data_IF_833290097800
#
_entry.id   IF_833290097800
#
_cell.length_a   1.000
_cell.length_b   1.000
_cell.length_c   1.000
_cell.angle_alpha   90.00
_cell.angle_beta   90.00
_cell.angle_gamma   90.00
#
_symmetry.space_group_name_H-M   'P 1'
#
loop_
_entity.id
_entity.type
_entity.pdbx_description
1 polymer ?
#
# COMPACT_ATOMS: atom_id res chain seq x y z
N UNK A 1 -47.96 27.37 14.37
CA UNK A 1 -47.38 26.84 13.47
C UNK A 1 -46.10 26.85 12.96
N UNK A 2 -45.19 26.13 12.97
CA UNK A 2 -44.07 25.92 12.00
C UNK A 2 -43.15 26.94 12.25
N UNK A 3 -42.12 26.76 13.27
CA UNK A 3 -40.67 27.24 13.73
C UNK A 3 -39.85 26.83 12.11
N UNK A 4 -38.67 27.78 11.71
CA UNK A 4 -37.87 27.17 10.64
C UNK A 4 -36.74 26.93 11.40
N UNK A 5 -36.38 25.46 11.55
CA UNK A 5 -34.97 25.08 12.54
C UNK A 5 -33.61 25.62 11.35
N UNK A 6 -32.72 26.59 11.56
CA UNK A 6 -31.66 26.71 11.00
C UNK A 6 -30.96 25.67 11.30
N UNK A 7 -30.83 24.78 10.15
CA UNK A 7 -29.77 23.46 10.33
C UNK A 7 -27.75 24.27 10.64
N UNK A 8 -27.20 23.89 11.70
CA UNK A 8 -26.21 24.58 12.05
C UNK A 8 -25.03 24.42 10.58
N UNK A 9 -25.11 25.02 10.04
CA UNK A 9 -24.05 24.72 8.41
C UNK A 9 -22.65 24.10 9.23
N UNK A 10 -22.47 23.19 8.70
CA UNK A 10 -21.97 21.92 9.02
C UNK A 10 -20.01 22.94 8.17
N UNK A 11 -18.79 23.20 8.55
CA UNK A 11 -18.01 23.80 8.40
C UNK A 11 -17.27 23.16 7.09
N UNK A 12 -17.10 23.85 6.40
CA UNK A 12 -16.80 23.48 4.86
C UNK A 12 -15.21 22.70 5.25
N UNK A 13 -14.88 22.51 6.15
CA UNK A 13 -13.98 20.95 6.51
C UNK A 13 -14.55 19.68 5.78
N UNK A 14 -15.25 18.96 5.01
CA UNK A 14 -15.04 18.14 4.22
C UNK A 14 -13.38 18.07 4.18
N UNK A 15 -12.99 17.32 5.25
CA UNK A 15 -11.64 16.65 5.01
C UNK A 15 -11.68 16.02 3.75
N UNK A 16 -10.81 16.54 2.67
CA UNK A 16 -10.45 16.45 1.99
C UNK A 16 -9.57 14.58 2.04
N UNK A 17 -9.91 13.76 2.33
CA UNK A 17 -9.77 12.40 1.90
C UNK A 17 -8.93 12.15 0.72
N UNK A 18 -8.12 12.78 0.65
CA UNK A 18 -7.00 12.53 -0.55
C UNK A 18 -6.31 11.34 0.21
N UNK A 19 -7.11 10.12 -0.59
CA UNK A 19 -7.02 9.26 -0.95
C UNK A 19 -5.63 9.19 -1.83
N UNK A 20 -4.66 8.84 -1.01
CA UNK A 20 -3.05 9.44 -2.14
C UNK A 20 -3.44 8.79 -3.28
N UNK A 21 -3.19 9.26 -4.79
CA UNK A 21 -3.32 8.19 -5.96
C UNK A 21 -2.70 7.37 -5.72
N UNK A 22 -3.19 6.14 -6.16
CA UNK A 22 -2.30 4.70 -6.47
C UNK A 22 -1.09 4.85 -7.23
N UNK A 23 -1.14 5.66 -8.36
CA UNK A 23 0.46 6.06 -8.75
C UNK A 23 1.06 6.86 -7.46
N UNK A 24 1.05 7.71 -6.75
CA UNK A 24 2.08 8.47 -6.16
C UNK A 24 2.20 7.77 -5.12
N UNK A 25 1.52 6.37 -4.58
CA UNK A 25 1.95 5.95 -3.73
C UNK A 25 2.71 4.80 -4.01
N UNK A 26 2.41 4.21 -5.02
CA UNK A 26 3.46 3.13 -6.11
C UNK A 26 4.69 4.37 -6.36
N UNK A 27 4.99 5.28 -6.71
CA UNK A 27 5.90 6.14 -6.77
C UNK A 27 6.51 6.41 -5.66
N UNK A 28 6.27 6.46 -4.31
CA UNK A 28 6.76 6.58 -3.39
C UNK A 28 7.49 5.13 -2.48
N UNK A 29 6.34 4.04 -3.05
CA UNK A 29 7.42 2.48 -2.85
C UNK A 29 8.52 2.48 -3.82
N UNK A 30 8.63 2.79 -4.64
CA UNK A 30 9.43 2.51 -5.84
C UNK A 30 10.77 3.67 -5.90
N UNK A 31 10.32 4.47 -4.51
CA UNK A 31 11.71 5.78 -4.25
C UNK A 31 11.35 6.63 -5.56
N UNK A 32 10.24 7.02 -6.63
CA UNK A 32 10.23 7.69 -7.67
C UNK A 32 10.80 7.14 -8.94
N UNK A 33 10.75 5.34 -8.82
CA UNK A 33 11.36 5.03 -9.92
C UNK A 33 9.71 4.50 -10.60
N UNK A 34 10.05 4.41 -12.10
CA UNK A 34 8.80 3.73 -12.79
C UNK A 34 9.10 2.09 -12.76
N UNK A 35 8.14 1.63 -13.18
CA UNK A 35 8.47 -0.21 -12.68
C UNK A 35 9.65 -1.08 -13.80
N UNK A 36 9.76 -0.32 -14.80
CA UNK A 36 10.88 -0.79 -15.09
C UNK A 36 12.27 -0.11 -15.14
N UNK A 37 12.19 0.88 -14.11
CA UNK A 37 13.44 0.88 -13.53
C UNK A 37 13.72 0.42 -12.74
N UNK A 38 12.50 0.21 -11.87
CA UNK A 38 12.89 -0.93 -10.41
C UNK A 38 12.93 -1.77 -10.96
N UNK A 39 12.31 -2.49 -11.70
CA UNK A 39 13.19 -3.99 -11.77
C UNK A 39 14.10 -4.10 -12.34
N UNK A 40 14.55 -3.31 -13.26
CA UNK A 40 16.37 -3.54 -13.82
C UNK A 40 17.37 -3.18 -12.53
N UNK A 41 16.64 -2.53 -10.72
CA UNK A 41 17.73 -2.62 -9.95
C UNK A 41 18.33 -4.39 -9.39
N UNK A 42 19.44 -3.97 -8.71
CA UNK A 42 20.06 -5.27 -8.39
C UNK A 42 18.96 -5.80 -7.20
N UNK A 43 18.87 -7.58 -7.44
CA UNK A 43 18.10 -8.10 -6.48
C UNK A 43 18.03 -7.75 -4.66
N UNK A 44 19.27 -7.12 -4.31
CA UNK A 44 19.82 -6.85 -2.90
C UNK A 44 19.08 -5.29 -2.99
N UNK A 45 19.19 -4.69 -3.78
CA UNK A 45 18.67 -3.30 -3.77
C UNK A 45 17.13 -3.35 -3.61
N UNK A 46 16.44 -4.20 -4.18
CA UNK A 46 14.74 -4.13 -4.71
C UNK A 46 14.35 -4.84 -3.14
N UNK A 47 15.26 -5.93 -2.77
CA UNK A 47 14.75 -6.25 -1.47
C UNK A 47 14.80 -5.29 -0.25
N UNK A 48 15.65 -4.16 -0.29
CA UNK A 48 15.80 -3.63 0.79
C UNK A 48 14.64 -2.42 1.08
N UNK A 49 14.38 -2.38 -0.56
CA UNK A 49 12.89 -1.44 -0.94
C UNK A 49 11.99 -2.12 -0.65
N UNK A 50 11.73 -3.55 -0.56
CA UNK A 50 10.20 -5.17 0.09
C UNK A 50 10.58 -4.48 1.04
N UNK A 51 11.71 -4.94 1.97
CA UNK A 51 11.96 -4.36 3.29
C UNK A 51 11.18 -3.46 4.19
N UNK A 52 11.91 -2.29 3.47
CA UNK A 52 11.46 -0.96 4.18
C UNK A 52 9.85 -1.01 4.70
N UNK A 53 9.01 -1.49 3.11
CA UNK A 53 7.58 -1.09 2.75
C UNK A 53 6.39 -1.91 3.09
N UNK A 54 7.26 -3.26 3.20
CA UNK A 54 6.23 -4.59 3.15
C UNK A 54 6.53 -5.49 4.76
N UNK A 55 7.66 -5.40 5.04
CA UNK A 55 8.59 -5.99 6.51
C UNK A 55 7.96 -5.11 7.52
N UNK A 56 7.41 -5.33 8.46
CA UNK A 56 6.69 -4.77 9.80
C UNK A 56 7.62 -5.07 11.06
N UNK A 57 8.22 -4.64 12.22
CA UNK A 57 8.93 -4.86 13.41
C UNK A 57 7.76 -5.62 14.29
N UNK A 58 6.23 -5.01 14.22
CA UNK A 58 5.34 -5.41 15.12
C UNK A 58 4.74 -6.73 14.20
N UNK A 59 3.92 -7.81 15.00
CA UNK A 59 3.29 -8.55 14.17
C UNK A 59 1.91 -8.03 13.70
N UNK A 60 1.70 -8.33 12.64
CA UNK A 60 0.53 -7.76 11.92
C UNK A 60 -0.66 -8.37 12.17
N UNK A 61 -1.62 -8.05 12.96
CA UNK A 61 -2.66 -8.45 13.42
C UNK A 61 -4.04 -8.83 12.33
N UNK A 62 -3.92 -10.10 11.90
CA UNK A 62 -5.32 -9.86 10.70
C UNK A 62 -6.60 -10.19 11.55
N UNK A 63 -7.53 -9.62 10.91
CA UNK A 63 -8.99 -9.22 11.27
C UNK A 63 -9.58 -9.83 10.88
N UNK A 64 -10.58 -10.67 11.25
CA UNK A 64 -12.02 -11.02 10.70
C UNK A 64 -13.08 -10.21 10.27
N UNK A 65 -13.29 -9.77 9.36
CA UNK A 65 -13.35 -9.73 8.19
C UNK A 65 -11.80 -9.29 7.82
N UNK A 66 -11.15 -10.15 6.85
CA UNK A 66 -9.83 -9.75 6.30
C UNK A 66 -9.61 -8.03 5.72
N UNK A 67 -11.09 -7.26 5.63
CA UNK A 67 -10.98 -6.05 4.86
C UNK A 67 -10.73 -4.97 6.47
N UNK A 68 -10.99 -5.79 7.43
CA UNK A 68 -10.56 -4.66 8.80
C UNK A 68 -9.08 -4.44 9.18
N UNK A 69 -8.37 -5.80 8.33
CA UNK A 69 -6.66 -5.51 8.72
C UNK A 69 -6.13 -4.12 7.55
N UNK A 70 -6.20 -3.18 8.40
CA UNK A 70 -5.22 -2.19 7.82
C UNK A 70 -3.66 -2.07 8.11
N UNK A 71 -3.19 -2.02 7.13
CA UNK A 71 -1.51 -2.32 7.32
C UNK A 71 -0.91 -1.82 6.40
N UNK A 72 0.16 -0.48 6.54
CA UNK A 72 0.48 -0.12 5.65
C UNK A 72 1.37 -1.19 4.93
N UNK A 73 1.66 -2.06 4.98
CA UNK A 73 2.51 -3.36 4.23
C UNK A 73 1.76 -3.80 3.44
N UNK A 74 0.76 -4.20 3.80
CA UNK A 74 -0.46 -4.74 3.32
C UNK A 74 -0.88 -3.91 2.14
N UNK A 75 -0.98 -2.58 2.22
CA UNK A 75 -1.63 -1.57 1.33
C UNK A 75 -0.54 -1.58 0.12
N UNK A 76 0.61 -1.46 0.57
CA UNK A 76 1.59 -1.20 -0.18
C UNK A 76 2.15 -2.81 -1.14
N UNK A 77 1.85 -4.06 -0.45
CA UNK A 77 1.80 -4.83 -1.38
C UNK A 77 0.62 -5.04 -2.15
N UNK A 78 -0.70 -4.66 -2.09
CA UNK A 78 -1.88 -4.49 -3.26
C UNK A 78 -1.54 -3.50 -4.24
N UNK A 79 -0.49 -1.90 -3.78
CA UNK A 79 -0.29 -1.55 -4.68
C UNK A 79 1.01 -1.86 -6.22
N UNK A 80 1.75 -2.68 -5.59
CA UNK A 80 2.45 -3.44 -6.21
C UNK A 80 1.98 -4.86 -6.98
N UNK A 81 0.87 -5.09 -6.62
CA UNK A 81 -0.11 -6.00 -7.23
C UNK A 81 -0.74 -5.38 -8.55
N UNK A 82 -1.56 -4.32 -8.06
CA UNK A 82 -2.24 -3.50 -9.08
C UNK A 82 -1.01 -2.97 -10.38
N UNK A 83 0.31 -2.87 -9.73
CA UNK A 83 0.69 -2.18 -11.14
C UNK A 83 1.39 -3.11 -11.97
N UNK A 84 1.82 -4.40 -10.88
CA UNK A 84 2.40 -6.06 -11.38
C UNK A 84 1.91 -6.17 -12.53
N UNK A 85 2.29 -5.96 -14.02
CA UNK A 85 1.83 -6.30 -15.26
C UNK A 85 1.83 -7.66 -15.66
N UNK A 86 0.83 -8.56 -16.14
CA UNK A 86 0.35 -10.32 -16.20
C UNK A 86 1.52 -10.34 -17.14
N UNK A 87 3.23 -10.04 -17.02
CA UNK A 87 4.36 -10.05 -17.74
C UNK A 87 5.08 -10.96 -16.48
N UNK A 88 6.37 -12.16 -17.42
CA UNK A 88 7.40 -12.41 -16.47
C UNK A 88 8.11 -11.31 -15.18
N UNK A 89 7.92 -10.39 -15.48
CA UNK A 89 8.59 -9.58 -15.02
C UNK A 89 8.02 -8.98 -13.74
N UNK A 90 6.80 -8.51 -14.18
CA UNK A 90 5.59 -8.41 -12.47
C UNK A 90 5.65 -9.69 -12.06
N UNK A 91 5.25 -10.51 -12.44
CA UNK A 91 5.47 -12.03 -11.59
C UNK A 91 6.29 -12.45 -10.87
N UNK A 92 8.07 -12.35 -11.52
CA UNK A 92 9.02 -11.85 -10.68
C UNK A 92 9.32 -11.01 -9.25
N UNK A 93 8.68 -9.85 -9.72
CA UNK A 93 8.66 -8.90 -8.98
C UNK A 93 7.84 -8.83 -7.54
N UNK A 94 6.61 -9.95 -7.91
CA UNK A 94 5.23 -10.14 -7.17
C UNK A 94 6.18 -11.04 -6.76
N UNK A 95 7.04 -12.14 -6.68
CA UNK A 95 7.60 -13.70 -5.93
C UNK A 95 8.19 -13.03 -4.79
N UNK A 96 9.25 -11.98 -5.35
CA UNK A 96 10.44 -11.33 -4.39
C UNK A 96 9.30 -10.80 -3.02
N UNK A 97 8.67 -9.99 -4.09
CA UNK A 97 7.78 -9.05 -2.73
C UNK A 97 6.94 -10.21 -1.72
N UNK A 98 6.45 -11.03 -2.05
CA UNK A 98 5.60 -12.06 -1.49
C UNK A 98 6.62 -12.71 -0.56
N UNK A 99 7.86 -13.41 -0.81
CA UNK A 99 8.62 -13.72 -0.41
C UNK A 99 9.04 -12.91 0.73
N UNK A 100 9.51 -11.62 1.02
CA UNK A 100 9.79 -10.86 1.76
C UNK A 100 8.36 -10.04 3.07
N UNK A 101 7.22 -10.40 2.34
CA UNK A 101 5.93 -10.13 2.95
C UNK A 101 6.06 -11.32 4.06
N UNK A 102 5.91 -12.72 3.22
CA UNK A 102 5.58 -13.44 4.49
C UNK A 102 6.54 -14.62 5.29
N UNK A 103 7.76 -14.25 4.82
CA UNK A 103 8.84 -14.55 5.75
C UNK A 103 9.38 -13.79 6.22
N UNK A 104 9.46 -12.45 6.38
CA UNK A 104 10.13 -11.47 7.48
C UNK A 104 9.01 -10.88 8.35
N UNK A 105 7.56 -11.00 8.12
CA UNK A 105 6.55 -10.65 9.00
C UNK A 105 6.03 -11.93 9.47
N UNK A 106 5.64 -11.31 10.93
CA UNK A 106 4.88 -11.75 11.98
C UNK A 106 3.47 -11.57 11.65
N UNK A 107 2.44 -12.76 11.81
CA UNK A 107 0.85 -12.30 11.79
C UNK A 107 0.51 -13.34 13.26
N UNK A 108 -0.37 -12.35 13.93
CA UNK A 108 -1.32 -12.87 15.09
C UNK A 108 -2.73 -12.81 14.38
#
# INVERSE_FOLDING_TARGET
>A
MAGYHRFPVLPDEALTWHLPDPEDNYCRFTGGKSFEDFEKLPENERHTVFRAYLAEKTPILIQEPISWTSHKSIDSFFLLKNEARDNEAGQRLLQEARKVFYEENSFI
#
